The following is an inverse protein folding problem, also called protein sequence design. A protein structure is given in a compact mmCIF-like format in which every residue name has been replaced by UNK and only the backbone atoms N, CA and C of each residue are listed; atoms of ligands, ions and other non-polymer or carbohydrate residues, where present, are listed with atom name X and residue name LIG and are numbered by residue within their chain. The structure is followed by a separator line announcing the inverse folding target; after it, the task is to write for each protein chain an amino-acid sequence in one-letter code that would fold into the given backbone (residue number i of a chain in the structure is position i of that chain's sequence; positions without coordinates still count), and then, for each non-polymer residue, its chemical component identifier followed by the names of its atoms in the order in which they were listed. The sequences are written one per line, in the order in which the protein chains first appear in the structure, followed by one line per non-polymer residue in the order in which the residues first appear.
data_IF_178151860055
#
_entry.id   IF_178151860055
#
_cell.length_a   1.000
_cell.length_b   1.000
_cell.length_c   1.000
_cell.angle_alpha   90.00
_cell.angle_beta   90.00
_cell.angle_gamma   90.00
#
_symmetry.space_group_name_H-M   'P 1'
#
loop_
_entity.id
_entity.type
_entity.pdbx_description
1 polymer ?
#
# COMPACT_ATOMS: atom_id res chain seq x y z
N UNK A 1 4.99 21.56 1.62
CA UNK A 1 3.87 22.67 1.38
C UNK A 1 3.24 22.46 -0.03
N UNK A 2 3.05 21.62 -0.24
CA UNK A 2 1.85 21.87 -1.72
C UNK A 2 0.50 20.98 -1.46
N UNK A 3 0.78 20.29 -0.80
CA UNK A 3 -0.84 18.73 -0.10
C UNK A 3 -1.55 19.81 0.34
N UNK A 4 -2.03 21.32 0.17
CA UNK A 4 -3.56 21.49 1.22
C UNK A 4 -4.05 22.24 0.07
N UNK A 5 -3.90 22.18 -1.24
CA UNK A 5 -5.07 22.63 -2.49
C UNK A 5 -5.74 21.43 -2.87
N UNK A 6 -7.43 21.54 -3.22
CA UNK A 6 -8.01 20.61 -3.31
C UNK A 6 -7.29 19.48 -4.92
N UNK A 7 -7.31 19.04 -4.49
CA UNK A 7 -6.13 17.31 -4.77
C UNK A 7 -6.60 17.27 -6.51
N UNK A 8 -5.53 18.27 -7.18
CA UNK A 8 -5.42 17.37 -8.67
C UNK A 8 -4.95 16.47 -9.45
N UNK A 9 -4.56 15.45 -8.61
CA UNK A 9 -4.27 14.18 -8.55
C UNK A 9 -2.76 14.09 -8.25
N UNK A 10 -2.20 12.98 -7.38
CA UNK A 10 -0.88 13.00 -6.83
C UNK A 10 0.29 13.35 -7.43
N UNK A 11 0.29 13.12 -8.96
CA UNK A 11 1.92 13.57 -9.88
C UNK A 11 1.25 15.19 -9.99
N UNK A 12 0.48 15.69 -10.36
CA UNK A 12 0.04 17.40 -10.58
C UNK A 12 0.35 17.86 -9.36
N UNK A 13 0.05 17.37 -7.84
CA UNK A 13 0.62 17.70 -6.84
C UNK A 13 1.99 18.16 -6.37
N UNK A 14 3.03 16.84 -6.84
CA UNK A 14 4.40 16.94 -6.99
C UNK A 14 4.98 18.02 -7.83
N UNK A 15 4.40 18.98 -9.11
CA UNK A 15 4.55 19.80 -9.85
C UNK A 15 4.67 19.24 -10.97
N UNK A 16 4.10 18.21 -11.65
CA UNK A 16 4.42 17.80 -13.06
C UNK A 16 3.12 18.62 -14.07
N UNK A 17 4.03 19.03 -14.92
CA UNK A 17 3.30 19.96 -15.93
C UNK A 17 2.17 19.41 -17.07
N UNK A 18 2.92 18.34 -17.74
CA UNK A 18 2.37 16.75 -18.17
C UNK A 18 2.27 15.53 -17.30
N UNK A 19 1.36 15.91 -16.51
CA UNK A 19 0.79 14.48 -15.56
C UNK A 19 0.11 13.56 -16.78
N UNK A 20 0.50 12.07 -16.50
CA UNK A 20 0.04 11.32 -16.83
C UNK A 20 -1.10 10.77 -16.40
N UNK A 21 -2.14 9.70 -16.62
CA UNK A 21 -3.32 9.26 -15.47
C UNK A 21 -2.33 8.64 -14.94
N UNK A 22 -2.85 8.87 -13.52
CA UNK A 22 -2.40 7.71 -12.17
C UNK A 22 -2.28 6.18 -12.44
N UNK A 23 -1.35 5.49 -12.49
CA UNK A 23 -1.34 4.03 -12.78
C UNK A 23 -0.99 3.09 -11.32
N UNK A 24 -1.57 1.87 -11.67
CA UNK A 24 -1.62 1.32 -10.19
C UNK A 24 -1.87 -0.05 -10.67
N UNK A 25 -1.94 -1.18 -9.29
CA UNK A 25 -2.80 -2.20 -9.29
C UNK A 25 -4.13 -2.30 -8.71
N UNK A 26 -4.71 -3.57 -9.90
CA UNK A 26 -5.39 -4.41 -8.60
C UNK A 26 -5.68 -5.41 -8.93
N UNK A 27 -5.44 -6.02 -7.30
CA UNK A 27 -5.24 -7.01 -6.88
C UNK A 27 -6.44 -8.15 -6.54
N UNK A 28 -7.02 -8.92 -7.31
CA UNK A 28 -8.11 -9.88 -6.54
C UNK A 28 -7.26 -11.04 -6.03
N UNK A 29 -7.91 -11.64 -4.91
CA UNK A 29 -7.17 -12.42 -3.67
C UNK A 29 -7.90 -13.83 -4.10
N UNK A 30 -9.14 -13.24 -4.49
CA UNK A 30 -10.31 -14.59 -4.58
C UNK A 30 -9.68 -15.39 -6.01
N UNK A 31 -8.95 -14.95 -7.16
CA UNK A 31 -8.64 -15.82 -7.95
C UNK A 31 -7.42 -16.07 -8.00
N UNK A 32 -6.39 -15.38 -6.72
CA UNK A 32 -4.94 -15.61 -6.36
C UNK A 32 -5.00 -17.11 -6.15
N UNK A 33 -4.18 -18.09 -7.06
CA UNK A 33 -3.97 -19.32 -6.74
C UNK A 33 -2.08 -19.02 -6.03
N UNK A 34 -1.50 -18.81 -5.46
CA UNK A 34 -0.21 -18.93 -4.61
C UNK A 34 0.99 -19.11 -5.32
N UNK A 35 0.70 -19.06 -7.01
CA UNK A 35 2.12 -19.42 -7.52
C UNK A 35 3.55 -19.03 -7.28
N UNK A 36 3.72 -17.65 -6.53
CA UNK A 36 4.57 -17.16 -6.45
C UNK A 36 5.63 -16.50 -7.74
N UNK A 37 4.29 -16.68 -9.01
CA UNK A 37 5.07 -16.12 -10.43
C UNK A 37 5.39 -14.56 -10.25
N UNK A 38 4.78 -13.83 -9.61
CA UNK A 38 4.53 -12.62 -9.36
C UNK A 38 6.03 -12.23 -8.17
N UNK A 39 6.61 -12.84 -7.82
CA UNK A 39 7.98 -12.59 -6.52
C UNK A 39 8.55 -12.86 -7.70
N UNK A 40 9.17 -14.08 -8.14
CA UNK A 40 9.83 -14.55 -9.04
C UNK A 40 10.23 -13.45 -10.25
N UNK A 41 9.02 -13.27 -10.74
CA UNK A 41 9.56 -12.30 -12.00
C UNK A 41 9.43 -10.51 -11.73
N UNK A 42 8.88 -9.93 -10.56
CA UNK A 42 9.64 -9.05 -9.69
C UNK A 42 10.97 -8.98 -9.40
N UNK A 43 11.28 -10.30 -8.94
CA UNK A 43 13.07 -10.34 -8.64
C UNK A 43 14.06 -10.27 -9.65
N UNK A 44 13.98 -11.39 -10.73
CA UNK A 44 14.31 -11.23 -12.26
C UNK A 44 14.26 -9.71 -12.34
N UNK A 45 13.07 -9.05 -13.19
CA UNK A 45 13.42 -8.22 -13.58
C UNK A 45 14.38 -7.00 -12.98
N UNK A 46 14.04 -6.62 -11.42
CA UNK A 46 14.85 -5.75 -10.97
C UNK A 46 16.24 -6.14 -10.05
N UNK A 47 16.54 -7.38 -10.84
CA UNK A 47 17.69 -8.23 -10.22
C UNK A 47 17.88 -8.37 -8.70
N UNK A 48 16.35 -8.47 -7.87
CA UNK A 48 16.91 -8.28 -6.85
C UNK A 48 17.22 -9.60 -5.84
N UNK A 49 17.80 -9.63 -5.04
CA UNK A 49 19.07 -10.74 -4.94
C UNK A 49 17.42 -11.83 -4.04
N UNK A 50 17.84 -13.06 -3.78
CA UNK A 50 17.26 -13.89 -3.07
C UNK A 50 17.42 -13.74 -1.51
N UNK A 51 16.51 -13.53 -0.68
CA UNK A 51 16.35 -13.43 0.60
C UNK A 51 17.07 -14.45 1.31
N UNK A 52 18.24 -14.13 1.60
CA UNK A 52 18.76 -15.08 2.92
C UNK A 52 19.59 -16.49 2.29
N UNK A 53 20.06 -17.45 2.86
CA UNK A 53 20.69 -19.02 2.33
C UNK A 53 19.09 -19.96 1.26
N UNK A 54 18.22 -19.66 1.08
CA UNK A 54 17.00 -20.49 1.07
C UNK A 54 16.80 -21.31 2.08
N UNK A 55 16.30 -20.73 3.49
CA UNK A 55 16.01 -21.12 4.42
C UNK A 55 14.46 -21.40 4.43
N UNK A 56 13.97 -22.80 4.89
CA UNK A 56 12.85 -23.22 4.78
C UNK A 56 12.34 -22.74 6.15
N UNK A 57 11.39 -21.58 6.70
CA UNK A 57 10.90 -21.23 7.56
C UNK A 57 9.92 -22.36 8.01
N UNK A 58 9.24 -23.63 7.31
CA UNK A 58 8.63 -25.16 8.27
C UNK A 58 7.58 -24.61 8.66
N UNK A 59 7.23 -23.46 8.85
CA UNK A 59 5.49 -23.22 9.54
C UNK A 59 4.68 -22.41 8.00
N UNK A 60 5.09 -22.66 6.95
CA UNK A 60 4.39 -22.43 6.21
C UNK A 60 4.58 -22.59 4.50
N UNK A 61 3.88 -22.77 3.47
CA UNK A 61 4.27 -22.11 2.15
C UNK A 61 4.98 -21.14 1.46
N UNK A 62 4.78 -19.70 2.74
CA UNK A 62 5.42 -18.82 2.88
C UNK A 62 6.74 -18.88 3.06
N UNK A 63 7.71 -19.11 2.44
CA UNK A 63 9.16 -18.64 2.38
C UNK A 63 10.06 -17.47 2.32
N UNK A 64 8.93 -16.82 2.10
CA UNK A 64 9.31 -15.06 1.69
C UNK A 64 9.41 -14.16 3.16
N UNK A 65 8.32 -14.54 3.93
CA UNK A 65 7.86 -14.17 4.88
C UNK A 65 7.18 -12.83 4.93
N UNK A 66 7.58 -11.94 4.40
CA UNK A 66 6.99 -10.57 3.92
C UNK A 66 8.02 -9.69 3.16
N UNK A 67 7.42 -8.50 3.15
CA UNK A 67 8.20 -7.40 2.02
C UNK A 67 9.16 -6.92 2.71
N UNK A 68 10.23 -6.46 2.27
CA UNK A 68 11.77 -5.85 2.40
C UNK A 68 12.31 -5.14 1.60
N UNK A 69 13.74 -5.10 1.76
CA UNK A 69 14.43 -5.04 0.57
C UNK A 69 15.29 -5.97 -0.38
N UNK A 70 14.59 -6.72 -0.34
CA UNK A 70 15.02 -7.95 -1.47
C UNK A 70 13.91 -8.69 -2.18
N UNK A 71 12.82 -7.86 -1.35
CA UNK A 71 11.45 -8.51 -1.65
C UNK A 71 10.10 -7.71 -1.89
N UNK A 72 9.79 -7.30 -2.93
CA UNK A 72 9.12 -5.95 -3.44
C UNK A 72 7.55 -6.67 -3.91
N UNK A 73 7.62 -7.76 -3.85
CA UNK A 73 6.44 -8.68 -3.90
C UNK A 73 6.41 -9.54 -3.19
N UNK A 74 5.29 -9.82 -2.51
CA UNK A 74 5.50 -11.45 -1.52
C UNK A 74 3.94 -11.88 -1.70
N UNK A 75 3.86 -13.59 -1.43
CA UNK A 75 2.56 -14.01 -1.03
C UNK A 75 2.50 -14.81 -0.40
N UNK A 76 1.38 -14.06 0.82
CA UNK A 76 0.88 -15.15 1.73
C UNK A 76 -0.11 -16.33 1.52
N UNK A 77 0.10 -16.60 2.56
CA UNK A 77 -0.32 -18.41 2.35
C UNK A 77 -0.96 -18.20 3.90
N UNK A 78 -2.77 -18.08 4.31
CA UNK A 78 -3.19 -18.03 5.34
C UNK A 78 -4.49 -18.42 5.26
N UNK A 79 -4.47 -19.60 6.39
CA UNK A 79 -4.97 -20.79 6.63
C UNK A 79 -6.18 -20.64 7.53
N UNK A 80 -7.22 -20.92 7.14
CA UNK A 80 -8.54 -20.54 8.16
C UNK A 80 -9.16 -21.96 8.15
N UNK A 81 -9.93 -22.23 9.29
CA UNK A 81 -10.89 -23.03 9.31
C UNK A 81 -11.97 -22.58 9.41
N UNK A 82 -13.03 -23.52 9.40
CA UNK A 82 -15.02 -22.96 9.47
C UNK A 82 -15.24 -21.59 10.19
N UNK A 83 -15.00 -21.62 11.41
CA UNK A 83 -15.12 -20.81 12.24
C UNK A 83 -15.09 -19.10 11.93
N UNK A 84 -13.62 -19.22 11.51
CA UNK A 84 -12.80 -17.78 10.85
C UNK A 84 -13.85 -16.97 9.72
N UNK A 85 -14.08 -18.59 8.67
CA UNK A 85 -14.45 -17.72 8.01
C UNK A 85 -16.33 -17.54 7.71
N UNK A 86 -16.41 -17.99 8.76
CA UNK A 86 -17.85 -17.87 9.08
C UNK A 86 -18.38 -16.27 10.14
N UNK A 87 -17.22 -16.17 10.84
CA UNK A 87 -16.91 -14.73 11.03
C UNK A 87 -16.39 -13.20 10.28
N UNK A 88 -15.56 -13.71 9.22
CA UNK A 88 -15.21 -12.73 8.00
C UNK A 88 -16.36 -12.78 7.47
N UNK A 89 -17.65 -13.34 7.16
CA UNK A 89 -19.03 -13.32 6.34
C UNK A 89 -19.75 -12.57 7.47
N UNK A 90 -19.48 -12.79 8.36
CA UNK A 90 -20.46 -11.96 9.67
C UNK A 90 -19.92 -10.39 9.87
N UNK A 91 -18.62 -10.29 9.52
CA UNK A 91 -18.12 -9.23 9.85
C UNK A 91 -18.32 -8.41 8.84
N UNK A 92 -18.46 -9.01 7.13
CA UNK A 92 -19.19 -8.21 6.17
C UNK A 92 -20.16 -7.85 6.09
N UNK A 93 -21.04 -8.81 6.17
CA UNK A 93 -22.58 -8.66 6.45
C UNK A 93 -22.83 -7.37 7.12
N UNK A 94 -22.52 -7.11 8.00
CA UNK A 94 -22.23 -6.16 9.03
C UNK A 94 -22.12 -4.52 8.50
N UNK A 95 -21.23 -4.73 7.63
CA UNK A 95 -20.63 -3.47 6.54
C UNK A 95 -21.40 -3.09 5.47
N UNK A 96 -21.93 -4.67 4.87
CA UNK A 96 -22.68 -4.06 4.06
C UNK A 96 -24.47 -3.53 4.24
N UNK A 97 -25.08 -3.98 5.65
CA UNK A 97 -25.70 -3.80 6.07
C UNK A 97 -26.17 -2.03 6.95
N UNK A 98 -25.09 -1.34 6.97
CA UNK A 98 -24.72 -0.08 7.46
C UNK A 98 -24.76 1.09 6.73
N UNK A 99 -25.18 0.43 5.36
CA UNK A 99 -25.00 0.99 3.91
C UNK A 99 -26.37 1.79 3.25
N UNK A 100 -27.23 1.22 3.10
CA UNK A 100 -28.63 1.55 2.73
C UNK A 100 -29.47 1.53 3.07
N UNK A 101 -30.35 2.77 3.22
CA UNK A 101 -31.89 2.16 3.50
C UNK A 101 -32.36 1.17 2.35
N UNK A 102 -32.88 0.01 2.83
CA UNK A 102 -34.19 -0.59 1.76
C UNK A 102 -35.39 -0.15 1.07
N UNK A 103 -34.70 0.10 -0.26
CA UNK A 103 -35.90 0.84 -1.40
C UNK A 103 -36.87 -0.12 -1.67
N UNK A 104 -38.40 0.02 -1.38
CA UNK A 104 -39.48 -0.52 -1.39
C UNK A 104 -39.20 -0.86 -2.75
N UNK A 105 -39.30 -2.32 -3.25
CA UNK A 105 -39.46 -2.49 -4.88
C UNK A 105 -38.29 -3.07 -5.39
N UNK A 106 -36.98 -3.21 -4.37
CA UNK A 106 -35.84 -3.88 -5.13
C UNK A 106 -36.37 -5.31 -5.62
N UNK A 107 -36.01 -6.36 -6.50
CA UNK A 107 -36.02 -7.35 -7.24
C UNK A 107 -36.22 -8.73 -6.37
N UNK A 108 -37.05 -9.55 -6.31
CA UNK A 108 -37.25 -10.57 -5.16
C UNK A 108 -35.71 -11.10 -4.73
N UNK A 109 -35.37 -11.48 -3.61
CA UNK A 109 -34.48 -11.95 -3.00
C UNK A 109 -33.67 -12.91 -4.09
N UNK A 110 -32.64 -12.01 -4.80
CA UNK A 110 -31.30 -12.92 -4.47
C UNK A 110 -31.27 -14.15 -3.49
N UNK A 111 -30.89 -15.57 -3.85
CA UNK A 111 -30.50 -16.36 -2.97
C UNK A 111 -29.32 -15.92 -2.13
N UNK A 112 -29.10 -15.49 -1.33
CA UNK A 112 -28.25 -14.91 -0.48
C UNK A 112 -28.14 -15.98 0.60
N UNK A 113 -28.43 -17.47 0.55
CA UNK A 113 -28.17 -18.60 1.23
C UNK A 113 -26.57 -18.38 1.07
N UNK A 114 -25.46 -18.21 2.11
CA UNK A 114 -24.25 -18.43 1.92
C UNK A 114 -24.06 -19.78 1.15
N UNK A 115 -22.83 -19.44 0.35
CA UNK A 115 -22.70 -20.98 -0.09
C UNK A 115 -21.82 -22.11 1.40
N UNK A 116 -22.35 -23.01 1.03
CA UNK A 116 -21.83 -23.39 2.78
C UNK A 116 -20.16 -23.75 2.85
N UNK A 117 -20.32 -22.79 4.01
CA UNK A 117 -19.06 -22.76 4.55
C UNK A 117 -18.31 -24.09 4.45
N UNK A 118 -16.93 -23.83 3.78
CA UNK A 118 -15.80 -24.74 3.95
C UNK A 118 -15.43 -24.99 5.33
N UNK A 119 -15.16 -26.74 5.38
CA UNK A 119 -14.36 -26.77 6.67
C UNK A 119 -12.92 -26.52 6.52
N UNK A 120 -12.55 -25.58 5.69
CA UNK A 120 -10.61 -24.97 5.45
C UNK A 120 -10.88 -24.22 4.09
N UNK A 121 -10.70 -22.83 4.67
CA UNK A 121 -10.15 -22.29 3.27
C UNK A 121 -8.57 -21.42 3.36
N UNK A 122 -7.59 -21.55 1.98
CA UNK A 122 -6.27 -20.53 1.70
C UNK A 122 -6.74 -19.36 1.30
N UNK A 123 -6.10 -18.75 1.93
CA UNK A 123 -6.12 -17.17 1.45
C UNK A 123 -4.97 -17.12 1.08
N UNK A 124 -4.27 -17.10 -0.26
CA UNK A 124 -3.50 -16.79 -1.13
C UNK A 124 -3.24 -15.30 -1.98
N UNK A 125 -2.75 -14.26 -0.65
CA UNK A 125 -2.83 -12.73 -1.09
C UNK A 125 -1.60 -12.29 -1.49
N UNK A 126 -1.26 -11.76 -3.09
CA UNK A 126 -0.03 -11.28 -2.97
C UNK A 126 -0.22 -9.47 -2.53
N UNK A 127 1.32 -9.04 -1.67
CA UNK A 127 1.01 -8.26 -1.02
C UNK A 127 2.06 -7.65 -2.07
N UNK A 128 2.13 -5.94 -1.81
CA UNK A 128 3.33 -5.07 -2.80
C UNK A 128 3.07 -3.18 -2.09
N UNK A 129 3.90 -2.51 -2.54
CA UNK A 129 3.70 -1.58 -1.92
C UNK A 129 2.47 -0.62 -2.44
N UNK A 130 1.85 0.50 -1.70
CA UNK A 130 0.48 0.76 -1.53
C UNK A 130 0.77 1.85 -3.32
N UNK A 131 1.80 2.46 -3.12
CA UNK A 131 1.71 4.16 -3.40
C UNK A 131 1.20 5.29 -3.54
N UNK A 132 0.81 5.57 -1.76
CA UNK A 132 -0.25 6.13 -0.98
C UNK A 132 -0.67 7.22 -2.15
N UNK A 133 -1.59 7.80 -1.57
CA UNK A 133 -1.69 9.27 -2.64
C UNK A 133 -1.02 10.34 -1.39
N UNK A 134 -1.57 9.85 -0.09
CA UNK A 134 -0.37 10.83 0.88
C UNK A 134 0.50 9.66 1.57
N UNK A 135 2.08 9.78 0.93
CA UNK A 135 2.67 8.61 1.42
C UNK A 135 3.84 9.53 2.44
N UNK A 136 3.41 8.75 3.65
CA UNK A 136 4.89 9.12 4.59
C UNK A 136 6.14 8.97 4.58
N UNK A 137 6.36 7.75 4.09
CA UNK A 137 7.59 7.71 3.36
C UNK A 137 8.33 8.42 2.22
N UNK A 138 7.69 9.31 1.64
CA UNK A 138 7.87 10.59 0.68
C UNK A 138 7.91 12.05 1.57
N UNK A 139 7.10 12.27 2.58
CA UNK A 139 7.06 13.20 3.14
C UNK A 139 8.34 12.91 4.32
N UNK A 140 8.46 12.07 4.64
CA UNK A 140 9.59 12.14 5.97
C UNK A 140 10.81 12.01 5.69
N UNK A 141 11.01 11.70 4.30
CA UNK A 141 12.58 11.32 3.62
C UNK A 141 13.71 12.48 3.37
N UNK A 142 14.73 13.15 4.09
CA UNK A 142 15.08 14.12 4.11
C UNK A 142 16.36 14.70 3.25
N UNK A 143 16.11 13.63 2.42
CA UNK A 143 17.18 14.13 1.19
C UNK A 143 16.25 14.40 -0.08
N UNK A 144 14.94 13.68 0.19
CA UNK A 144 14.42 13.84 -1.66
C UNK A 144 14.69 12.90 -2.41
N UNK A 145 14.93 11.60 -1.89
CA UNK A 145 15.62 10.32 -2.70
C UNK A 145 14.25 9.61 -2.74
N UNK A 146 13.21 10.15 -1.98
CA UNK A 146 12.15 9.50 -2.43
C UNK A 146 11.15 10.60 -3.49
N UNK A 147 10.59 10.22 -4.25
CA UNK A 147 9.56 11.34 -5.00
C UNK A 147 8.47 10.77 -5.61
N UNK A 148 7.77 11.29 -6.32
CA UNK A 148 6.51 10.67 -6.73
C UNK A 148 6.76 10.86 -8.72
N UNK A 149 6.77 9.70 -9.62
CA UNK A 149 6.80 10.26 -10.64
C UNK A 149 5.71 10.86 -11.14
N UNK A 150 5.51 11.10 -12.88
CA UNK A 150 4.23 11.49 -13.61
C UNK A 150 3.32 10.79 -13.75
N UNK A 151 3.52 8.97 -13.77
CA UNK A 151 2.84 8.34 -13.08
C UNK A 151 1.43 8.22 -12.10
N UNK A 152 2.17 9.24 -10.83
CA UNK A 152 1.52 9.46 -9.51
C UNK A 152 2.51 8.39 -9.12
N UNK A 153 3.14 7.39 -8.78
CA UNK A 153 3.82 6.14 -7.84
C UNK A 153 5.01 7.10 -7.32
N UNK A 154 5.20 6.56 -6.46
CA UNK A 154 6.40 7.17 -5.79
C UNK A 154 7.62 6.02 -5.77
N UNK A 155 8.82 6.34 -5.89
CA UNK A 155 9.84 5.93 -6.10
C UNK A 155 10.98 5.99 -5.57
N UNK A 156 12.06 5.44 -4.94
CA UNK A 156 13.40 5.79 -4.32
C UNK A 156 14.04 6.28 -5.34
N UNK A 157 14.80 7.17 -5.46
CA UNK A 157 16.01 7.14 -6.33
C UNK A 157 17.43 7.14 -5.08
N UNK A 158 18.30 5.70 -5.79
CA UNK A 158 18.79 4.95 -5.26
C UNK A 158 20.56 5.95 -5.04
N UNK A 159 20.86 6.84 -6.15
CA UNK A 159 21.69 7.91 -5.91
C UNK A 159 21.95 9.30 -5.00
N UNK A 160 20.83 8.96 -4.74
CA UNK A 160 20.20 10.56 -3.57
C UNK A 160 20.09 9.77 -2.08
N UNK A 161 19.73 8.66 -2.21
CA UNK A 161 19.18 7.67 -0.90
C UNK A 161 20.80 7.84 -0.32
N UNK A 162 20.36 8.64 1.35
CA UNK A 162 21.89 8.11 1.99
C UNK A 162 21.55 6.90 3.33
N UNK A 163 20.73 6.24 3.18
CA UNK A 163 20.36 5.47 4.16
C UNK A 163 20.14 5.40 5.20
N UNK A 164 19.43 6.72 5.38
CA UNK A 164 19.31 7.26 7.30
C UNK A 164 17.45 6.40 7.55
N UNK A 165 16.94 5.44 6.76
CA UNK A 165 16.09 4.86 7.24
C UNK A 165 14.45 5.76 7.76
N UNK A 166 14.70 6.72 7.85
CA UNK A 166 13.09 7.26 8.46
C UNK A 166 12.04 7.11 7.39
N UNK A 167 12.18 6.58 5.97
CA UNK A 167 10.82 6.26 5.15
C UNK A 167 10.65 4.56 5.62
N UNK A 168 11.41 4.03 6.71
CA UNK A 168 10.93 2.73 6.94
C UNK A 168 9.99 2.83 8.06
N UNK A 169 10.40 3.82 9.15
CA UNK A 169 9.37 3.77 10.41
C UNK A 169 8.01 4.72 9.69
N UNK A 170 8.09 5.85 8.60
CA UNK A 170 6.97 6.78 7.70
C UNK A 170 6.11 5.61 6.93
N UNK A 171 6.23 4.42 7.19
CA UNK A 171 5.70 3.79 6.18
C UNK A 171 4.38 3.29 7.05
N UNK A 172 3.15 3.30 7.17
CA UNK A 172 2.41 2.69 7.73
C UNK A 172 2.12 1.29 7.33
N UNK A 173 2.61 0.45 6.56
CA UNK A 173 2.30 -0.70 5.42
C UNK A 173 3.72 -1.33 5.31
N UNK A 174 4.78 -1.11 6.23
CA UNK A 174 5.97 -1.86 6.29
C UNK A 174 6.89 -2.23 5.36
N UNK A 175 6.31 -1.78 3.78
CA UNK A 175 6.64 -2.07 3.11
C UNK A 175 8.01 -1.66 1.80
N UNK A 176 8.87 -0.79 2.92
CA UNK A 176 9.87 0.19 2.72
C UNK A 176 11.08 -0.31 3.63
N UNK A 177 12.13 -1.29 3.19
CA UNK A 177 12.98 -1.38 4.12
C UNK A 177 14.59 -0.85 3.40
N UNK A 178 15.47 -0.90 4.46
CA UNK A 178 16.78 -0.43 4.20
C UNK A 178 17.47 -2.04 3.31
N UNK A 179 18.37 -1.91 2.48
CA UNK A 179 19.23 -2.87 2.56
C UNK A 179 20.40 -3.37 3.16
N UNK A 180 20.38 -4.13 4.10
CA UNK A 180 21.55 -4.69 4.72
C UNK A 180 21.82 -5.98 4.74
N UNK A 181 23.11 -5.67 4.16
CA UNK A 181 24.29 -7.28 4.11
C UNK A 181 24.96 -7.42 4.86
N UNK A 182 24.65 -6.33 5.94
CA UNK A 182 25.53 -5.89 7.62
C UNK A 182 26.56 -5.40 7.10
N UNK A 183 26.91 -4.92 6.16
CA UNK A 183 28.55 -3.40 6.20
C UNK A 183 27.78 -2.44 4.84
N UNK A 184 27.47 -1.27 5.64
CA UNK A 184 26.95 -0.38 5.29
C UNK A 184 28.59 0.32 4.56
N UNK A 185 28.66 0.51 3.20
CA UNK A 185 29.67 1.42 2.94
C UNK A 185 28.69 2.05 1.87
N UNK A 186 28.99 3.54 2.00
CA UNK A 186 28.60 4.33 0.91
C UNK A 186 29.83 4.64 0.30
N UNK A 187 30.01 4.49 -1.18
CA UNK A 187 31.06 4.72 -2.36
C UNK A 187 31.16 6.48 -2.06
N UNK A 188 32.17 6.80 -1.61
CA UNK A 188 32.33 7.87 -1.26
C UNK A 188 32.63 8.91 -3.03
N UNK A 189 32.72 8.29 -4.11
CA UNK A 189 31.80 9.02 -5.00
C UNK A 189 31.29 8.13 -6.15
N UNK A 190 29.79 8.66 -6.81
CA UNK A 190 29.01 8.21 -7.72
C UNK A 190 29.99 7.69 -8.67
N UNK A 191 30.84 7.93 -8.82
CA UNK A 191 31.96 7.07 -10.22
C UNK A 191 32.41 5.97 -9.72
N UNK A 192 32.17 5.60 -9.10
CA UNK A 192 32.99 4.52 -7.75
C UNK A 192 31.47 3.54 -7.96
N UNK A 193 30.56 3.48 -8.39
CA UNK A 193 29.69 2.32 -8.20
C UNK A 193 29.83 1.54 -9.39
N UNK A 194 30.11 0.00 -9.41
CA UNK A 194 30.72 -0.58 -9.91
C UNK A 194 29.42 -0.78 -11.09
N UNK A 195 29.34 -0.64 -12.16
CA UNK A 195 27.83 -0.96 -13.29
C UNK A 195 27.53 -2.42 -12.98
N UNK A 196 25.94 -2.60 -12.45
CA UNK A 196 25.49 -3.67 -11.83
C UNK A 196 25.52 -4.15 -10.04
N UNK A 197 26.01 -3.20 -10.01
CA UNK A 197 26.29 -4.11 -8.30
C UNK A 197 24.91 -2.99 -7.72
N UNK A 198 24.65 -4.03 -6.64
CA UNK A 198 23.34 -3.73 -5.85
C UNK A 198 24.01 -2.27 -4.78
N UNK A 199 23.04 -1.76 -4.21
CA UNK A 199 23.51 -0.54 -3.65
C UNK A 199 22.79 -0.51 -2.25
N UNK A 200 24.05 -1.31 -1.27
CA UNK A 200 24.14 -1.74 0.27
C UNK A 200 23.65 -0.32 0.67
N UNK A 201 22.61 -0.77 2.00
CA UNK A 201 22.61 1.01 2.74
C UNK A 201 21.64 1.47 2.26
N UNK A 202 21.18 1.45 0.81
CA UNK A 202 19.63 2.41 0.79
C UNK A 202 18.48 2.05 0.78
N UNK A 203 17.39 2.85 0.69
CA UNK A 203 15.36 1.75 1.20
C UNK A 203 15.73 1.66 -0.53
N UNK A 204 14.72 0.56 -0.15
CA UNK A 204 14.59 0.03 -1.18
C UNK A 204 13.17 -0.16 -1.02
N UNK A 205 12.54 -0.35 -2.29
CA UNK A 205 10.89 -1.10 -2.31
C UNK A 205 10.30 -1.25 -3.89
N UNK A 206 8.96 -1.43 -4.02
CA UNK A 206 8.34 -1.50 -5.23
C UNK A 206 8.37 -0.60 -5.83
N UNK A 207 8.75 -0.05 -7.40
CA UNK A 207 9.06 0.71 -7.92
C UNK A 207 7.48 1.28 -8.92
N UNK A 208 6.76 0.36 -8.96
CA UNK A 208 5.80 0.27 -9.99
C UNK A 208 6.30 -0.46 -11.34
N UNK A 209 7.02 -1.05 -11.74
CA UNK A 209 7.95 -0.80 -12.71
C UNK A 209 8.12 -0.03 -13.30
N UNK A 210 8.41 1.46 -12.72
CA UNK A 210 8.80 3.04 -13.13
C UNK A 210 9.68 2.65 -14.26
N UNK A 211 10.44 2.07 -14.43
CA UNK A 211 11.40 1.66 -16.07
C UNK A 211 10.62 1.15 -16.91
N UNK A 212 9.31 0.40 -16.83
CA UNK A 212 9.04 -0.28 -18.06
C UNK A 212 7.82 0.66 -18.39
N UNK A 213 7.16 1.37 -17.32
CA UNK A 213 6.25 2.60 -17.18
C UNK A 213 6.45 3.60 -18.42
N UNK A 214 7.99 4.36 -18.32
CA UNK A 214 8.66 5.09 -18.90
C UNK A 214 8.39 4.54 -20.59
N UNK A 215 8.63 3.38 -20.97
CA UNK A 215 7.87 2.25 -22.31
C UNK A 215 7.22 1.35 -22.45
N UNK A 216 5.56 2.41 -21.71
CA UNK A 216 4.47 1.89 -21.65
C UNK A 216 4.07 0.35 -22.09
N UNK A 217 5.35 -0.41 -21.19
CA UNK A 217 5.14 -1.58 -20.77
C UNK A 217 4.35 -2.19 -19.34
N UNK A 218 3.35 -3.00 -19.33
CA UNK A 218 3.33 -3.76 -18.04
C UNK A 218 3.81 -3.86 -16.84
N UNK A 219 3.72 -3.90 -15.73
CA UNK A 219 5.15 -4.31 -14.82
C UNK A 219 5.19 -5.40 -14.94
N UNK A 220 6.39 -6.40 -14.08
CA UNK A 220 6.74 -8.00 -14.66
C UNK A 220 5.62 -8.53 -13.51
N UNK A 221 5.58 -8.35 -12.43
CA UNK A 221 4.53 -8.79 -11.85
C UNK A 221 2.95 -9.27 -12.15
N UNK A 222 2.82 -8.07 -12.87
CA UNK A 222 0.95 -8.14 -13.41
C UNK A 222 1.31 -8.81 -14.85
N UNK A 223 2.76 -8.87 -15.50
CA UNK A 223 2.52 -9.44 -16.85
C UNK A 223 2.20 -10.73 -16.68
N UNK A 224 3.07 -11.41 -15.79
CA UNK A 224 3.59 -12.94 -15.24
C UNK A 224 2.28 -13.37 -14.95
N UNK A 225 1.13 -12.77 -14.28
CA UNK A 225 0.17 -13.65 -13.78
C UNK A 225 -0.68 -14.47 -14.43
N UNK A 226 -0.28 -15.65 -14.17
CA UNK A 226 -1.46 -16.50 -15.01
C UNK A 226 -3.05 -16.04 -14.97
N UNK A 227 -3.64 -15.92 -13.55
CA UNK A 227 -4.59 -16.00 -13.07
C UNK A 227 -5.27 -14.71 -13.42
N UNK A 228 -4.37 -13.43 -13.58
CA UNK A 228 -5.10 -11.67 -13.88
C UNK A 228 -5.51 -11.60 -12.82
N UNK A 229 -4.99 -12.59 -11.08
CA UNK A 229 -5.74 -11.84 -10.09
C UNK A 229 -4.47 -10.66 -9.89
N UNK A 230 -3.56 -10.14 -10.73
CA UNK A 230 -3.27 -8.65 -10.68
C UNK A 230 -3.53 -8.42 -11.70
N UNK A 231 -4.03 -7.31 -11.88
CA UNK A 231 -4.41 -6.49 -12.73
C UNK A 231 -3.70 -4.67 -12.78
N UNK A 232 -3.09 -4.19 -14.08
CA UNK A 232 -2.48 -3.13 -14.12
C UNK A 232 -3.07 -2.39 -15.05
N UNK A 233 -3.18 -1.00 -15.24
CA UNK A 233 -3.94 0.34 -15.57
C UNK A 233 -3.89 2.02 -15.01
N UNK A 234 -4.71 2.84 -15.60
CA UNK A 234 -5.22 3.19 -14.98
C UNK A 234 -6.53 3.13 -13.71
N UNK A 235 -5.84 4.21 -12.48
CA UNK A 235 -6.19 4.14 -11.10
C UNK A 235 -7.59 3.90 -11.40
N UNK A 236 -8.27 5.05 -12.20
CA UNK A 236 -9.53 5.07 -11.49
C UNK A 236 -10.46 4.14 -12.15
N UNK A 237 -9.83 3.45 -13.27
CA UNK A 237 -10.57 1.81 -14.10
C UNK A 237 -10.06 1.03 -13.21
N UNK A 238 -9.46 0.69 -12.60
CA UNK A 238 -8.90 0.07 -11.71
C UNK A 238 -10.22 -0.52 -10.26
N UNK A 239 -10.28 0.90 -10.03
CA UNK A 239 -10.90 0.88 -8.58
C UNK A 239 -12.62 0.27 -9.12
N UNK A 240 -12.71 0.89 -10.29
CA UNK A 240 -14.39 0.67 -10.66
C UNK A 240 -14.55 -0.52 -11.23
N UNK A 241 -13.24 -1.27 -12.25
CA UNK A 241 -13.74 -2.79 -11.79
C UNK A 241 -13.09 -3.56 -10.16
N UNK A 242 -12.99 -3.16 -9.57
CA UNK A 242 -12.97 -3.53 -8.16
C UNK A 242 -14.07 -4.16 -7.48
N UNK A 243 -14.41 -2.28 -7.31
CA UNK A 243 -16.36 -2.53 -7.21
C UNK A 243 -16.87 -3.55 -7.74
N UNK A 244 -17.16 -3.26 -8.79
CA UNK A 244 -17.93 -4.10 -9.80
C UNK A 244 -17.91 -5.84 -9.14
N UNK A 245 -16.19 -6.40 -8.86
CA UNK A 245 -15.79 -7.90 -8.72
C UNK A 245 -16.59 -7.79 -7.37
N UNK A 246 -16.28 -6.41 -5.66
CA UNK A 246 -16.75 -7.37 -5.23
C UNK A 246 -18.67 -7.13 -5.37
N UNK A 247 -19.37 -6.35 -5.71
CA UNK A 247 -20.69 -6.37 -6.20
C UNK A 247 -21.12 -7.71 -6.52
N UNK A 248 -20.20 -8.64 -7.82
CA UNK A 248 -20.39 -10.00 -8.37
C UNK A 248 -20.23 -10.77 -6.94
N UNK A 249 -19.17 -10.70 -6.45
CA UNK A 249 -18.70 -11.57 -5.35
C UNK A 249 -19.88 -11.48 -4.30
N UNK A 250 -20.42 -10.51 -3.30
CA UNK A 250 -21.61 -10.09 -2.78
C UNK A 250 -22.68 -10.96 -3.67
N UNK A 251 -22.98 -10.68 -4.95
CA UNK A 251 -24.02 -11.76 -5.22
C UNK A 251 -24.25 -12.87 -5.36
N UNK A 252 -23.20 -13.11 -5.13
CA UNK A 252 -22.41 -14.82 -4.96
C UNK A 252 -22.54 -15.42 -3.53
N UNK A 253 -23.07 -14.62 -3.09
CA UNK A 253 -23.23 -14.88 -1.18
C UNK A 253 -21.77 -14.50 -0.13
N UNK A 254 -20.44 -14.26 -1.01
CA UNK A 254 -19.50 -14.02 -0.48
C UNK A 254 -19.61 -12.74 0.05
N UNK A 255 -19.97 -12.38 0.95
CA UNK A 255 -20.52 -10.95 1.71
C UNK A 255 -19.22 -10.59 2.61
N UNK A 256 -18.22 -11.31 2.59
CA UNK A 256 -16.70 -11.07 3.65
C UNK A 256 -16.21 -10.33 2.29
N UNK A 257 -16.19 -10.63 1.15
CA UNK A 257 -15.50 -9.42 -0.08
C UNK A 257 -15.43 -7.87 0.14
N UNK A 258 -14.58 -7.18 0.48
CA UNK A 258 -13.97 -5.97 0.21
C UNK A 258 -12.93 -5.30 0.30
N UNK A 259 -13.53 -4.00 -0.14
CA UNK A 259 -11.78 -3.34 -0.69
C UNK A 259 -11.21 -2.41 0.17
N UNK A 260 -9.64 -2.74 -0.15
CA UNK A 260 -8.69 -1.86 0.21
C UNK A 260 -7.92 -1.24 -0.38
N UNK A 261 -7.62 -0.01 0.32
CA UNK A 261 -6.83 1.17 -0.45
C UNK A 261 -7.94 2.02 -1.47
N UNK A 262 -9.15 1.50 -1.42
CA UNK A 262 -10.14 2.52 -2.44
C UNK A 262 -10.71 4.16 -1.55
N UNK A 263 -10.63 4.07 0.09
CA UNK A 263 -10.89 4.94 0.96
C UNK A 263 -9.75 6.20 0.31
N UNK A 264 -9.93 7.27 -0.26
CA UNK A 264 -9.61 8.46 -0.62
C UNK A 264 -10.19 9.50 0.70
N UNK A 265 -10.82 9.04 2.08
CA UNK A 265 -10.73 9.69 2.97
C UNK A 265 -10.07 9.22 4.25
N UNK A 266 -9.11 8.00 3.58
CA UNK A 266 -8.14 7.42 4.97
C UNK A 266 -7.36 8.05 5.26
N UNK A 267 -6.58 7.81 6.51
CA UNK A 267 -5.20 8.51 6.60
C UNK A 267 -4.00 8.56 5.94
N UNK A 268 -4.10 7.99 4.19
CA UNK A 268 -3.41 8.28 3.50
C UNK A 268 -3.59 8.49 1.85
N UNK A 269 -5.23 8.93 2.11
CA UNK A 269 -5.74 9.64 0.93
C UNK A 269 -5.95 8.21 -0.17
N UNK A 270 -6.04 7.27 0.24
CA UNK A 270 -5.93 6.23 -0.48
C UNK A 270 -4.77 5.83 -0.95
N UNK A 271 -4.57 4.57 -1.87
CA UNK A 271 -3.85 3.66 -2.38
C UNK A 271 -3.62 3.46 -3.84
N UNK A 272 -2.48 3.85 -4.13
CA UNK A 272 -2.31 3.31 -5.99
C UNK A 272 -2.67 1.91 -6.47
N UNK A 273 -1.91 1.05 -5.38
CA UNK A 273 -2.38 -0.30 -5.15
C UNK A 273 -3.53 -0.73 -4.33
N UNK A 274 -4.50 -0.98 -4.84
CA UNK A 274 -6.25 -1.56 -4.21
C UNK A 274 -6.30 -3.15 -4.69
N UNK A 275 -6.95 -3.56 -3.46
CA UNK A 275 -6.81 -4.91 -2.80
C UNK A 275 -8.45 -5.24 -2.94
N UNK A 276 -8.80 -6.35 -3.47
CA UNK A 276 -10.13 -7.36 -3.02
C UNK A 276 -9.69 -7.88 -2.25
N UNK A 277 -10.27 -7.97 -0.63
CA UNK A 277 -9.45 -9.26 0.22
C UNK A 277 -11.05 -10.07 0.84
N UNK A 278 -10.99 -11.18 0.75
CA UNK A 278 -11.51 -11.77 1.64
C UNK A 278 -11.78 -12.60 3.18
N UNK A 279 -11.34 -11.21 4.28
CA UNK A 279 -11.29 -10.95 5.00
C UNK A 279 -10.73 -9.84 5.82
N UNK A 280 -11.09 -8.99 7.06
CA UNK A 280 -10.51 -8.30 7.71
C UNK A 280 -9.20 -8.18 7.32
N UNK A 281 -8.32 -6.54 6.72
CA UNK A 281 -7.14 -6.17 6.48
C UNK A 281 -6.25 -6.94 7.38
N UNK A 282 -6.89 -6.75 9.07
CA UNK A 282 -5.15 -7.36 9.58
C UNK A 282 -5.09 -8.42 9.43
N UNK A 283 -5.92 -9.46 9.04
CA UNK A 283 -6.10 -10.98 8.41
C UNK A 283 -4.46 -11.04 7.70
N UNK A 284 -4.24 -10.10 6.79
CA UNK A 284 -3.32 -10.44 5.81
C UNK A 284 -2.01 -8.98 5.95
N UNK A 285 -1.92 -8.78 7.63
CA UNK A 285 -1.17 -8.28 8.08
C UNK A 285 -1.49 -6.68 7.77
N UNK A 286 -2.11 -5.78 6.49
CA UNK A 286 -2.78 -4.93 6.48
C UNK A 286 -3.68 -3.74 7.50
N UNK A 287 -2.53 -2.61 8.19
CA UNK A 287 -3.69 -1.95 9.06
C UNK A 287 -5.01 -1.31 8.43
N UNK A 288 -6.33 -1.74 9.16
CA UNK A 288 -7.15 -1.36 8.98
C UNK A 288 -7.86 0.01 8.35
N UNK A 289 -6.93 1.21 9.24
CA UNK A 289 -7.20 2.59 8.95
C UNK A 289 -5.56 3.12 9.02
N UNK A 290 -5.01 2.90 7.83
CA UNK A 290 -3.58 3.18 7.52
C UNK A 290 -3.11 5.30 7.80
N UNK A 291 -2.33 5.35 8.44
CA UNK A 291 -2.38 6.52 8.99
C UNK A 291 -1.01 7.25 8.35
N UNK A 292 -0.56 8.34 7.94
CA UNK A 292 0.58 9.20 7.59
C UNK A 292 1.25 9.75 9.11
N UNK A 293 2.58 9.38 9.34
CA UNK A 293 2.89 10.55 10.47
C UNK A 293 2.95 12.17 10.56
N UNK A 294 2.39 12.62 9.28
CA UNK A 294 2.33 13.85 8.47
C UNK A 294 1.04 14.25 8.80
N UNK A 295 0.09 13.33 9.11
CA UNK A 295 -1.81 13.66 8.76
C UNK A 295 -1.96 14.62 9.65
N UNK A 296 -1.80 14.55 11.06
CA UNK A 296 -1.67 15.49 12.10
C UNK A 296 -0.92 17.08 12.15
N UNK A 297 -0.05 17.00 11.60
CA UNK A 297 1.21 17.91 11.82
C UNK A 297 0.52 19.60 11.71
N UNK A 298 -0.45 19.71 10.57
CA UNK A 298 -1.24 21.16 10.66
C UNK A 298 -2.19 21.28 11.61
N UNK A 299 -2.67 20.53 12.42
CA UNK A 299 -3.45 19.84 13.80
C UNK A 299 -2.28 20.42 14.70
N UNK A 300 -1.55 20.00 14.59
CA UNK A 300 -0.58 20.30 16.09
C UNK A 300 -0.14 21.43 15.87
N UNK A 301 0.83 22.18 15.25
CA UNK A 301 0.62 23.43 14.53
C UNK A 301 0.20 24.76 15.51
N UNK A 302 -1.82 24.08 14.98
CA UNK A 302 -2.50 25.40 15.41
C UNK A 302 -2.63 24.94 16.69
N UNK A 303 -2.82 23.90 17.42
CA UNK A 303 -2.82 23.28 18.68
C UNK A 303 -1.42 24.11 19.46
N UNK A 304 -0.32 24.16 18.95
CA UNK A 304 0.62 24.61 19.44
C UNK A 304 0.68 26.11 19.59
N UNK A 305 0.45 26.31 18.89
CA UNK A 305 -0.02 28.45 18.63
C UNK A 305 -0.67 28.58 19.56
N UNK A 306 -2.41 27.77 19.47
CA UNK A 306 -3.28 28.76 20.59
C UNK A 306 -2.86 28.40 21.67
N UNK A 307 -1.80 27.20 22.30
CA UNK A 307 -1.43 27.18 23.39
C UNK A 307 -0.13 28.47 23.41
N UNK A 308 0.70 28.70 22.86
CA UNK A 308 1.75 29.81 22.95
C UNK A 308 0.55 30.90 23.15
N UNK A 309 -0.69 31.64 22.23
CA UNK A 309 -1.13 32.71 22.81
C UNK A 309 -1.61 32.57 23.77
N UNK A 310 -2.21 31.77 24.49
CA UNK A 310 -2.70 31.67 26.10
C UNK A 310 -1.99 31.68 26.34
N UNK A 311 -0.24 31.05 26.51
CA UNK A 311 0.58 31.88 27.69
C UNK A 311 1.28 33.02 27.28
N UNK A 312 1.24 33.68 26.36
CA UNK A 312 1.36 35.13 26.51
C UNK A 312 0.72 36.09 27.03
N UNK A 313 -0.86 35.65 26.47
CA UNK A 313 -1.79 36.69 27.30
C UNK A 313 -2.33 36.28 28.61
N UNK A 314 -1.70 35.00 29.63
CA UNK A 314 -1.43 34.96 30.52
C UNK A 314 -0.30 36.01 31.39
N UNK A 315 0.82 35.70 30.47
CA UNK A 315 2.13 36.53 31.24
C UNK A 315 1.68 38.36 31.38
N UNK A 316 1.30 38.57 29.68
CA UNK A 316 0.82 40.05 29.78
C UNK A 316 -0.39 40.18 30.97
N UNK A 317 -1.42 39.73 30.86
CA UNK A 317 -2.46 39.73 32.20
C UNK A 317 -1.75 40.05 33.47
N UNK A 318 -0.79 38.68 33.70
CA UNK A 318 -0.07 39.10 35.48
C UNK A 318 0.91 40.19 35.28
N UNK A 319 1.38 41.02 34.15
CA UNK A 319 2.45 41.98 34.35
C UNK A 319 1.19 42.98 34.22
N UNK A 320 0.17 42.95 33.43
CA UNK A 320 -0.61 44.31 33.84
C UNK A 320 -0.86 44.43 35.57
N UNK A 321 -1.62 43.36 35.70
CA UNK A 321 -2.08 43.08 36.80
C UNK A 321 -0.91 43.34 38.43
N UNK A 322 0.08 43.50 37.74
CA UNK A 322 1.09 43.85 38.87
C UNK A 322 1.01 45.35 38.98
N UNK A 323 1.20 46.17 38.33
CA UNK A 323 1.19 47.58 37.71
C UNK A 323 -0.45 48.27 38.23
#
# INVERSE_FOLDING_TARGET
MAQLVESTGPAEDAGWSNSKPRKGFFTDTSICIGCKACEVACKEWNRNPRDGDLEILGSSYDNTGQLGASTWRHVAFIEQDRGRIEEARESGRALVNLGMPSVAGAPAPVDTSPPDTPEFRWLMASDVCKHCTHAGCLDVCPTGALFRTEFGTVVVQDDVCNGCGTCVAGCPFGVVERRSDGTYATPANRSDRPEHTFVTGVAQKCTLCYDRLLEDQTPACAQTCPTTSIKFGDHDDLVAKARARVAELHAQGLTEARLYGVNEHDGVGGTGSVFLILDEPEVYGLPPDPRVPTADLMQMFKRAGVAAAGMFAAGALAFWRSR
#
